data_IF_060874817670
#
_entry.id   IF_060874817670
#
_cell.length_a   1.000
_cell.length_b   1.000
_cell.length_c   1.000
_cell.angle_alpha   90.00
_cell.angle_beta   90.00
_cell.angle_gamma   90.00
#
_symmetry.space_group_name_H-M   'P 1'
#
loop_
_entity.id
_entity.type
_entity.pdbx_description
1 polymer ?
#
# COMPACT_ATOMS: atom_id res chain seq x y z
N UNK A 1 13.54 9.01 -13.01
CA UNK A 1 12.81 8.27 -13.35
C UNK A 1 11.51 8.27 -12.47
N UNK A 2 10.18 8.52 -13.21
CA UNK A 2 9.13 8.87 -12.43
C UNK A 2 8.96 7.91 -11.50
N UNK A 3 7.83 7.93 -9.73
CA UNK A 3 8.25 7.38 -8.53
C UNK A 3 6.45 7.27 -8.53
N UNK A 4 5.70 6.17 -8.16
CA UNK A 4 4.28 6.33 -8.01
C UNK A 4 4.19 5.83 -6.21
N UNK A 5 3.89 6.09 -5.79
CA UNK A 5 2.94 6.32 -4.36
C UNK A 5 1.65 5.75 -4.36
N UNK A 6 1.57 4.79 -3.33
CA UNK A 6 -0.17 4.68 -3.42
C UNK A 6 -0.60 5.34 -1.69
N UNK A 7 -1.62 5.69 -2.30
CA UNK A 7 -2.53 6.64 -0.43
C UNK A 7 -3.34 6.24 -0.38
N UNK A 8 -4.13 6.37 0.65
CA UNK A 8 -5.60 6.26 1.11
C UNK A 8 -5.77 6.66 2.85
N UNK A 9 -6.75 7.89 2.55
CA UNK A 9 -6.73 8.41 3.70
C UNK A 9 -5.87 9.54 4.13
N UNK A 10 -5.07 10.01 3.04
CA UNK A 10 -3.62 11.00 3.66
C UNK A 10 -2.69 10.09 4.64
N UNK A 11 -2.62 8.90 4.22
CA UNK A 11 -1.44 8.04 4.33
C UNK A 11 -1.05 7.12 3.45
N UNK A 12 0.10 6.78 3.20
CA UNK A 12 0.99 5.80 2.38
C UNK A 12 1.18 4.39 2.15
N UNK A 13 1.00 3.60 1.55
CA UNK A 13 0.87 2.01 1.93
C UNK A 13 2.82 2.04 1.89
N UNK A 14 3.03 0.98 2.45
CA UNK A 14 4.03 0.73 3.38
C UNK A 14 4.52 -0.62 3.03
N UNK A 15 3.66 -1.47 3.65
CA UNK A 15 3.72 -3.02 3.57
C UNK A 15 2.50 -4.06 3.14
N UNK A 16 2.37 -5.33 3.13
CA UNK A 16 1.29 -5.78 3.62
C UNK A 16 2.11 -6.69 5.23
N UNK A 17 0.73 -6.53 5.98
CA UNK A 17 1.19 -7.56 7.09
C UNK A 17 -0.11 -8.62 7.38
N UNK A 18 0.06 -9.05 8.65
CA UNK A 18 -0.51 -10.45 8.67
C UNK A 18 -1.28 -9.84 10.04
N UNK A 19 -2.81 -10.02 9.71
CA UNK A 19 -3.90 -9.65 11.25
C UNK A 19 -4.58 -11.10 11.78
N UNK A 20 -4.66 -11.57 12.65
CA UNK A 20 -5.07 -13.01 12.94
C UNK A 20 -6.32 -12.39 13.70
N UNK A 21 -7.42 -13.23 13.18
CA UNK A 21 -8.79 -12.93 13.64
C UNK A 21 -8.76 -13.79 15.02
N UNK A 22 -9.77 -13.87 16.03
CA UNK A 22 -9.97 -14.72 17.12
C UNK A 22 -9.80 -15.87 17.35
N UNK A 23 -9.88 -16.63 16.20
CA UNK A 23 -9.34 -17.70 15.87
C UNK A 23 -7.63 -18.26 15.62
N UNK A 24 -7.06 -17.48 15.75
CA UNK A 24 -5.29 -17.34 15.24
C UNK A 24 -5.62 -17.43 13.98
N UNK A 25 -6.38 -17.49 13.46
CA UNK A 25 -5.52 -17.32 11.58
C UNK A 25 -5.69 -16.25 11.04
N UNK A 26 -4.29 -16.21 10.52
CA UNK A 26 -3.54 -15.22 9.82
C UNK A 26 -4.69 -14.65 8.35
N UNK A 27 -4.50 -13.61 8.33
CA UNK A 27 -4.84 -12.65 7.41
C UNK A 27 -3.81 -11.56 6.74
N UNK A 28 -3.96 -11.10 5.27
CA UNK A 28 -3.16 -10.25 4.96
C UNK A 28 -4.15 -9.23 4.79
N UNK A 29 -3.04 -7.79 5.51
CA UNK A 29 -3.89 -6.67 5.72
C UNK A 29 -2.40 -5.40 5.41
N UNK A 30 -3.55 -4.76 4.38
CA UNK A 30 -2.66 -3.39 3.47
C UNK A 30 -1.82 -2.74 5.30
N UNK A 31 -0.65 -2.12 5.38
CA UNK A 31 -0.45 -1.28 6.37
C UNK A 31 0.04 -0.13 5.75
N UNK A 32 -0.16 1.30 6.52
CA UNK A 32 -0.29 2.73 5.60
C UNK A 32 0.65 3.69 6.96
N UNK A 33 1.19 4.12 6.47
CA UNK A 33 1.97 4.96 7.17
C UNK A 33 2.28 6.55 6.49
N UNK A 34 3.50 7.16 7.05
CA UNK A 34 3.85 8.83 6.20
C UNK A 34 4.62 8.20 5.48
N UNK A 35 4.86 9.30 4.30
CA UNK A 35 5.70 9.08 3.49
C UNK A 35 6.85 8.59 3.14
N UNK A 36 7.63 8.75 3.99
CA UNK A 36 8.79 8.74 4.10
C UNK A 36 9.41 7.22 4.53
N UNK A 37 7.93 6.71 4.84
CA UNK A 37 7.77 5.04 4.91
C UNK A 37 7.10 4.49 3.84
N UNK A 38 7.08 5.30 2.94
CA UNK A 38 5.68 4.43 1.76
C UNK A 38 7.14 3.94 0.99
N UNK A 39 6.00 2.63 0.08
CA UNK A 39 6.71 1.99 -0.98
C UNK A 39 6.42 2.80 -2.71
N UNK A 40 7.77 3.01 -3.07
CA UNK A 40 8.08 3.50 -4.26
C UNK A 40 7.69 2.36 -5.13
N UNK A 41 7.19 2.31 -6.23
CA UNK A 41 6.98 1.63 -7.43
C UNK A 41 7.65 2.64 -8.91
N UNK A 42 8.54 2.08 -9.36
CA UNK A 42 9.01 2.18 -10.47
C UNK A 42 8.06 2.03 -11.52
N UNK A 43 6.57 1.43 -11.37
CA UNK A 43 6.22 1.24 -12.64
C UNK A 43 4.87 1.35 -12.43
N UNK A 44 4.23 2.38 -13.73
CA UNK A 44 2.44 3.03 -13.05
C UNK A 44 1.33 1.62 -12.93
N UNK A 45 1.98 0.20 -13.77
CA UNK A 45 0.66 -0.66 -13.81
C UNK A 45 0.62 -1.25 -12.57
N UNK A 46 2.22 -1.35 -11.70
CA UNK A 46 2.61 -2.17 -10.59
C UNK A 46 1.72 -1.09 -9.78
N UNK A 47 2.12 -0.02 -9.77
CA UNK A 47 1.26 0.83 -8.42
C UNK A 47 -0.53 0.83 -8.62
N UNK A 48 -1.00 1.06 -9.98
CA UNK A 48 -2.51 0.58 -10.31
C UNK A 48 -2.85 -0.93 -9.62
N UNK A 49 -2.29 -1.54 -10.17
CA UNK A 49 -2.84 -3.19 -9.56
C UNK A 49 -2.52 -3.29 -8.28
N UNK A 50 -1.30 -2.72 -7.14
CA UNK A 50 -1.46 -2.65 -5.53
C UNK A 50 -2.28 -1.80 -5.35
N UNK A 51 -2.86 -0.54 -5.38
CA UNK A 51 -3.75 0.29 -5.94
C UNK A 51 -5.06 0.13 -5.54
N UNK A 52 -5.80 -1.04 -6.89
CA UNK A 52 -6.89 -2.12 -6.33
C UNK A 52 -7.03 -2.84 -5.34
N UNK A 53 -5.58 -3.46 -5.05
CA UNK A 53 -5.98 -4.56 -4.26
C UNK A 53 -5.88 -3.50 -2.68
N UNK A 54 -5.41 -2.74 -2.28
CA UNK A 54 -5.43 -2.35 -1.18
C UNK A 54 -6.17 -0.75 -1.37
N UNK A 55 -7.21 -0.82 -2.22
CA UNK A 55 -8.37 0.52 -2.36
C UNK A 55 -8.10 1.64 -2.16
N UNK A 56 -6.96 1.90 -2.50
CA UNK A 56 -5.71 3.47 -2.91
C UNK A 56 -6.07 4.04 -3.77
N UNK A 57 -5.66 5.33 -3.87
CA UNK A 57 -5.28 6.01 -5.19
C UNK A 57 -3.45 6.11 -5.44
N UNK A 58 -3.14 5.89 -6.33
CA UNK A 58 -1.37 6.16 -7.24
C UNK A 58 -1.70 7.33 -7.34
N UNK A 59 -0.40 8.10 -6.80
CA UNK A 59 -0.14 9.50 -6.33
C UNK A 59 1.49 9.24 -7.37
N UNK A 60 1.69 10.13 -8.13
CA UNK A 60 2.99 10.52 -8.83
C UNK A 60 4.05 11.30 -7.48
N UNK A 61 5.30 10.82 -7.19
CA UNK A 61 6.05 11.25 -6.72
C UNK A 61 7.58 11.55 -7.56
#
# INVERSE_FOLDING_TARGET
MKKYLIERNNKYFTAFGNEFDKKGKSRIKPIYGTIENAVYFSSLTDAQNTAIRVNGKVVES
#
